data_IF_013951146733
#
_entry.id   IF_013951146733
#
_cell.length_a   1.000
_cell.length_b   1.000
_cell.length_c   1.000
_cell.angle_alpha   90.00
_cell.angle_beta   90.00
_cell.angle_gamma   90.00
#
_symmetry.space_group_name_H-M   'P 1'
#
loop_
_entity.id
_entity.type
_entity.pdbx_description
1 polymer ?
#
# COMPACT_ATOMS: atom_id res chain seq x y z
N UNK A 1 -45.22 55.54 -37.66
CA UNK A 1 -43.98 54.24 -37.53
C UNK A 1 -42.93 54.06 -36.33
N UNK A 2 -42.82 53.09 -35.63
CA UNK A 2 -42.38 53.49 -34.33
C UNK A 2 -40.89 53.30 -34.52
N UNK A 3 -40.48 54.27 -33.53
CA UNK A 3 -38.90 54.57 -33.31
C UNK A 3 -38.34 53.30 -32.94
N UNK A 4 -36.98 52.97 -33.39
CA UNK A 4 -36.36 51.93 -33.47
C UNK A 4 -35.28 52.16 -31.50
N UNK A 5 -35.49 51.41 -30.78
CA UNK A 5 -34.67 51.13 -29.71
C UNK A 5 -33.77 51.33 -29.79
N UNK A 6 -33.38 52.14 -28.46
CA UNK A 6 -31.54 52.46 -28.66
C UNK A 6 -30.55 51.27 -28.56
N UNK A 7 -29.48 51.27 -28.66
CA UNK A 7 -28.10 50.17 -28.93
C UNK A 7 -27.49 50.01 -27.08
N UNK A 8 -27.28 48.65 -26.89
CA UNK A 8 -27.21 48.64 -25.60
C UNK A 8 -25.99 49.22 -25.27
N UNK A 9 -25.64 49.51 -24.10
CA UNK A 9 -24.36 50.39 -23.77
C UNK A 9 -22.93 49.18 -23.84
N UNK A 10 -22.08 49.58 -24.31
CA UNK A 10 -20.79 48.68 -24.03
C UNK A 10 -20.64 47.59 -22.96
N UNK A 11 -20.18 46.91 -23.18
CA UNK A 11 -18.97 45.65 -21.52
C UNK A 11 -18.10 46.87 -21.10
N UNK A 12 -18.07 46.29 -20.00
CA UNK A 12 -17.15 46.98 -18.94
C UNK A 12 -15.78 46.41 -19.27
N UNK A 13 -14.88 46.96 -19.28
CA UNK A 13 -13.41 45.94 -19.19
C UNK A 13 -13.27 44.87 -18.37
N UNK A 14 -13.11 43.81 -18.70
CA UNK A 14 -12.98 42.96 -17.19
C UNK A 14 -11.06 43.02 -16.87
N UNK A 15 -10.75 42.78 -16.15
CA UNK A 15 -9.66 43.00 -15.61
C UNK A 15 -8.27 42.01 -15.69
N UNK A 16 -6.95 42.13 -15.84
CA UNK A 16 -6.26 41.65 -16.16
C UNK A 16 -5.67 40.48 -15.17
N UNK A 17 -5.41 39.20 -15.39
CA UNK A 17 -5.34 38.40 -14.29
C UNK A 17 -3.47 38.60 -14.23
N UNK A 18 -3.15 38.71 -12.67
CA UNK A 18 -2.24 38.91 -11.84
C UNK A 18 -1.39 37.67 -12.35
N UNK A 19 0.57 38.08 -12.44
CA UNK A 19 1.62 37.35 -12.67
C UNK A 19 1.87 36.33 -11.76
N UNK A 20 1.68 35.44 -12.11
CA UNK A 20 1.92 34.21 -11.14
C UNK A 20 3.42 33.79 -10.11
N UNK A 21 3.45 34.15 -9.29
CA UNK A 21 5.22 33.67 -8.58
C UNK A 21 5.94 32.76 -9.13
N UNK A 22 7.07 32.64 -9.33
CA UNK A 22 8.15 31.06 -9.76
C UNK A 22 9.08 30.98 -9.22
N UNK A 23 8.77 29.78 -8.77
CA UNK A 23 9.25 29.04 -7.38
C UNK A 23 10.89 29.13 -7.89
N UNK A 24 12.16 28.77 -6.94
CA UNK A 24 13.67 28.48 -7.21
C UNK A 24 13.67 26.81 -8.17
N UNK A 25 14.26 26.21 -8.52
CA UNK A 25 14.52 25.29 -9.31
C UNK A 25 15.08 23.89 -7.96
N UNK A 26 14.96 23.07 -7.77
CA UNK A 26 15.26 21.94 -6.46
C UNK A 26 16.56 21.51 -6.46
N UNK A 27 17.22 21.58 -5.80
CA UNK A 27 18.83 21.15 -6.04
C UNK A 27 18.90 19.55 -6.85
N UNK A 28 19.75 19.13 -7.36
CA UNK A 28 20.22 17.96 -7.96
C UNK A 28 20.35 16.59 -6.84
N UNK A 29 19.43 15.25 -6.72
CA UNK A 29 20.12 14.40 -6.02
C UNK A 29 21.47 14.05 -5.82
N UNK A 30 21.45 13.36 -4.60
CA UNK A 30 22.91 12.71 -4.48
C UNK A 30 23.31 11.75 -5.02
N UNK A 31 24.31 11.39 -5.61
CA UNK A 31 24.97 9.75 -5.64
C UNK A 31 24.28 8.77 -4.69
N UNK A 32 24.13 7.80 -5.32
CA UNK A 32 23.82 6.35 -4.31
C UNK A 32 24.91 5.61 -4.43
N UNK A 33 25.68 5.33 -2.72
CA UNK A 33 26.56 4.36 -1.97
C UNK A 33 26.61 3.35 -3.40
N UNK A 34 27.45 2.66 -3.46
CA UNK A 34 27.91 1.29 -3.69
C UNK A 34 27.27 0.57 -3.02
N UNK A 35 27.04 -0.72 -4.16
CA UNK A 35 26.34 -1.89 -3.03
C UNK A 35 27.51 -2.84 -3.01
N UNK A 36 27.41 -3.44 -1.84
CA UNK A 36 28.31 -4.43 -0.62
C UNK A 36 28.94 -5.62 -1.58
N UNK A 37 29.91 -6.11 -1.49
CA UNK A 37 30.43 -7.05 -2.35
C UNK A 37 30.20 -8.14 -1.51
N UNK A 38 29.18 -9.58 -2.22
CA UNK A 38 28.97 -10.14 -1.43
C UNK A 38 29.77 -12.09 -1.93
N UNK A 39 30.42 -12.24 -0.93
CA UNK A 39 31.42 -13.44 -1.20
C UNK A 39 30.71 -14.63 -0.48
N UNK A 40 30.55 -15.79 -1.65
CA UNK A 40 29.88 -16.69 -1.01
C UNK A 40 30.51 -18.19 -0.22
N UNK A 41 30.75 -18.58 0.97
CA UNK A 41 31.25 -19.87 1.24
C UNK A 41 31.18 -20.77 0.86
N UNK A 42 31.75 -21.93 0.76
CA UNK A 42 31.58 -22.93 0.14
C UNK A 42 30.61 -23.65 1.01
N UNK A 43 29.78 -24.31 0.57
CA UNK A 43 28.59 -25.17 0.81
C UNK A 43 28.98 -26.12 2.45
N UNK A 44 28.26 -26.34 3.41
CA UNK A 44 28.66 -27.39 3.94
C UNK A 44 27.81 -28.62 3.68
N UNK A 45 28.52 -29.73 3.95
CA UNK A 45 27.91 -31.45 3.78
C UNK A 45 26.39 -31.26 4.56
N UNK A 46 25.22 -31.82 3.58
CA UNK A 46 24.09 -32.29 4.25
C UNK A 46 24.11 -33.01 5.59
N UNK A 47 23.35 -32.65 6.85
CA UNK A 47 23.26 -32.95 8.09
C UNK A 47 22.73 -34.72 7.54
N UNK A 48 23.20 -35.51 8.52
CA UNK A 48 22.66 -36.80 8.60
C UNK A 48 20.88 -36.91 9.11
N UNK A 49 19.99 -37.92 8.79
CA UNK A 49 18.44 -37.51 8.69
C UNK A 49 18.41 -37.95 10.46
N UNK A 50 17.51 -37.29 10.68
CA UNK A 50 17.41 -37.40 12.03
C UNK A 50 16.89 -39.42 12.33
N UNK A 51 17.31 -39.72 13.65
CA UNK A 51 16.40 -41.06 14.06
C UNK A 51 14.66 -40.54 14.23
N UNK A 52 14.18 -41.86 13.10
CA UNK A 52 12.80 -41.48 13.79
C UNK A 52 12.25 -41.19 15.29
N UNK A 53 11.49 -40.53 15.59
CA UNK A 53 10.72 -40.23 17.14
C UNK A 53 10.06 -41.71 17.52
N UNK A 54 10.50 -41.64 19.08
CA UNK A 54 9.48 -42.96 19.65
C UNK A 54 8.39 -42.45 19.32
N UNK A 55 7.44 -43.97 19.83
CA UNK A 55 6.34 -43.85 19.59
C UNK A 55 5.39 -42.66 20.71
N UNK A 56 4.06 -42.07 20.54
CA UNK A 56 4.37 -40.94 21.48
C UNK A 56 3.09 -41.48 22.75
N UNK A 57 3.65 -41.81 23.62
CA UNK A 57 2.59 -42.42 25.15
C UNK A 57 1.33 -41.50 24.89
N UNK A 58 0.78 -42.34 25.36
CA UNK A 58 -0.77 -42.12 25.36
C UNK A 58 -1.10 -40.73 26.63
N UNK A 59 -1.39 -39.85 25.93
CA UNK A 59 -1.92 -38.65 26.32
C UNK A 59 -3.02 -38.57 27.19
N UNK A 60 -2.86 -38.57 28.49
CA UNK A 60 -3.62 -38.41 29.32
C UNK A 60 -4.09 -36.75 29.35
N UNK A 61 -5.13 -36.68 28.47
CA UNK A 61 -5.76 -35.35 28.72
C UNK A 61 -6.34 -35.05 29.83
N UNK A 62 -5.95 -33.23 29.98
CA UNK A 62 -6.50 -33.30 31.83
C UNK A 62 -7.71 -32.94 31.56
N UNK A 63 -9.00 -33.36 32.19
CA UNK A 63 -10.23 -33.53 32.01
C UNK A 63 -10.67 -31.31 31.52
N UNK A 64 -11.90 -31.40 30.73
CA UNK A 64 -11.33 -29.78 30.13
C UNK A 64 -12.26 -29.13 31.85
N UNK A 65 -11.75 -27.78 31.90
CA UNK A 65 -12.21 -26.97 32.99
C UNK A 65 -13.29 -27.15 33.32
N UNK A 66 -14.55 -27.01 34.35
CA UNK A 66 -15.91 -26.76 34.42
C UNK A 66 -15.78 -25.37 33.93
N UNK A 67 -17.04 -24.68 32.64
CA UNK A 67 -17.15 -23.66 32.48
C UNK A 67 -17.43 -22.49 33.92
N UNK A 68 -16.82 -21.92 34.12
CA UNK A 68 -17.32 -21.14 35.18
C UNK A 68 -17.70 -19.85 34.53
N UNK A 69 -19.01 -19.69 35.35
CA UNK A 69 -19.93 -18.44 35.04
C UNK A 69 -19.33 -17.08 35.33
N UNK A 70 -18.80 -16.77 34.18
CA UNK A 70 -18.52 -15.05 34.04
C UNK A 70 -19.03 -14.19 33.76
N UNK A 71 -18.90 -13.05 34.50
CA UNK A 71 -19.68 -11.74 33.97
C UNK A 71 -19.48 -11.46 32.32
N UNK A 72 -20.35 -11.53 31.42
CA UNK A 72 -20.87 -11.26 30.47
C UNK A 72 -20.62 -9.63 30.15
N UNK A 73 -19.72 -8.94 30.16
CA UNK A 73 -18.65 -7.83 30.08
C UNK A 73 -18.80 -7.97 28.43
N UNK A 74 -20.41 -6.92 27.88
CA UNK A 74 -20.09 -6.51 26.44
C UNK A 74 -18.51 -5.71 25.88
N UNK A 75 -17.92 -6.81 25.43
CA UNK A 75 -17.03 -6.28 24.87
C UNK A 75 -17.76 -5.04 23.61
N UNK A 76 -16.69 -3.92 23.74
CA UNK A 76 -17.32 -2.69 22.22
C UNK A 76 -17.21 -3.49 21.00
N UNK A 77 -17.77 -3.21 20.17
CA UNK A 77 -17.83 -3.73 19.04
C UNK A 77 -16.19 -2.96 18.19
N UNK A 78 -15.45 -3.90 17.80
CA UNK A 78 -14.32 -2.91 16.92
C UNK A 78 -15.30 -2.52 15.89
N UNK A 79 -14.93 -1.08 15.27
CA UNK A 79 -15.27 -0.65 13.96
C UNK A 79 -14.80 -1.25 13.34
N UNK A 80 -14.80 -1.58 11.92
CA UNK A 80 -13.85 -2.26 10.43
C UNK A 80 -12.92 -1.22 10.73
N UNK A 81 -11.71 -1.75 10.38
CA UNK A 81 -10.63 -0.81 10.16
C UNK A 81 -10.42 0.03 9.16
N UNK A 82 -10.85 1.59 9.07
CA UNK A 82 -10.76 2.26 7.85
C UNK A 82 -9.65 2.27 7.19
N UNK A 83 -9.29 1.08 5.79
CA UNK A 83 -8.32 1.51 5.20
C UNK A 83 -8.44 3.09 4.42
N UNK A 84 -7.36 3.95 5.20
CA UNK A 84 -6.58 5.02 4.35
C UNK A 84 -5.42 4.96 3.64
N UNK A 85 -6.20 3.56 2.84
CA UNK A 85 -5.39 3.66 1.85
C UNK A 85 -6.53 4.14 0.32
N UNK A 86 -6.39 5.12 -0.55
CA UNK A 86 -6.69 5.59 -1.30
C UNK A 86 -6.88 4.40 -2.42
N UNK A 87 -8.12 4.36 -2.88
CA UNK A 87 -8.61 2.76 -3.83
C UNK A 87 -7.25 2.84 -5.28
N UNK A 88 -6.83 4.05 -5.44
CA UNK A 88 -5.76 3.91 -6.77
C UNK A 88 -4.63 3.06 -6.37
N UNK A 89 -4.15 3.28 -4.88
CA UNK A 89 -2.86 3.00 -4.67
C UNK A 89 -3.30 1.30 -3.96
N UNK A 90 -4.36 1.20 -3.16
CA UNK A 90 -4.48 -0.24 -2.92
C UNK A 90 -4.95 -1.11 -4.56
N UNK A 91 -5.52 -0.45 -5.29
CA UNK A 91 -5.29 -0.85 -7.00
C UNK A 91 -3.55 -1.26 -7.81
N UNK A 92 -2.43 0.08 -7.70
CA UNK A 92 -1.36 -0.01 -8.07
C UNK A 92 -0.55 -1.12 -7.29
N UNK A 93 -0.49 -0.95 -6.24
CA UNK A 93 0.21 -2.33 -5.37
C UNK A 93 -0.55 -3.66 -5.70
N UNK A 94 -1.58 -3.77 -5.84
CA UNK A 94 -2.22 -5.19 -6.05
C UNK A 94 -2.19 -5.18 -7.47
N UNK A 95 -1.78 -4.49 -8.85
CA UNK A 95 -2.11 -4.59 -10.09
C UNK A 95 -0.82 -4.35 -10.60
N UNK A 96 0.07 -3.88 -10.58
CA UNK A 96 0.93 -3.11 -10.37
C UNK A 96 2.07 -4.10 -11.07
N UNK A 97 1.94 -5.51 -9.87
CA UNK A 97 3.25 -6.73 -10.00
C UNK A 97 2.78 -8.11 -11.36
N UNK A 98 1.41 -7.57 -11.68
CA UNK A 98 1.23 -8.79 -12.43
C UNK A 98 1.36 -8.05 -13.74
N UNK A 99 0.94 -6.95 -14.25
CA UNK A 99 0.96 -6.19 -15.07
C UNK A 99 2.59 -6.34 -15.72
N UNK A 100 3.66 -5.79 -14.67
CA UNK A 100 4.83 -5.82 -14.74
C UNK A 100 5.48 -6.93 -15.47
N UNK A 101 4.78 -8.25 -14.69
CA UNK A 101 5.38 -9.72 -14.39
C UNK A 101 5.26 -10.02 -16.41
N UNK A 102 3.64 -9.45 -16.58
CA UNK A 102 3.12 -10.03 -18.09
C UNK A 102 3.72 -9.06 -18.94
N UNK A 103 4.48 -7.96 -18.88
CA UNK A 103 5.34 -7.14 -20.02
C UNK A 103 6.54 -7.68 -20.23
N UNK A 104 6.62 -8.07 -18.90
CA UNK A 104 8.62 -9.08 -18.81
C UNK A 104 8.49 -9.96 -19.94
N UNK A 105 7.27 -11.15 -19.73
CA UNK A 105 6.87 -12.69 -20.13
C UNK A 105 6.41 -12.20 -21.92
N UNK A 106 5.99 -11.22 -22.05
CA UNK A 106 5.65 -10.75 -23.07
C UNK A 106 6.52 -11.07 -24.35
N UNK A 107 6.82 -12.26 -25.30
CA UNK A 107 8.29 -12.18 -26.01
C UNK A 107 8.02 -11.29 -27.09
N UNK A 108 9.25 -10.23 -27.09
CA UNK A 108 9.79 -9.39 -28.27
C UNK A 108 9.33 -9.53 -29.26
#
# INVERSE_FOLDING_TARGET
KPTPPPPPPPPKPVPKPAPKPVLPAPPPPKPAPAPPRVVRAPAPPPPAPPAPPPPPAPEVKPAPPKPVARPAYRAAARKPAEHHISPVTFTLMTAAPAVLAIVALRPR
#
